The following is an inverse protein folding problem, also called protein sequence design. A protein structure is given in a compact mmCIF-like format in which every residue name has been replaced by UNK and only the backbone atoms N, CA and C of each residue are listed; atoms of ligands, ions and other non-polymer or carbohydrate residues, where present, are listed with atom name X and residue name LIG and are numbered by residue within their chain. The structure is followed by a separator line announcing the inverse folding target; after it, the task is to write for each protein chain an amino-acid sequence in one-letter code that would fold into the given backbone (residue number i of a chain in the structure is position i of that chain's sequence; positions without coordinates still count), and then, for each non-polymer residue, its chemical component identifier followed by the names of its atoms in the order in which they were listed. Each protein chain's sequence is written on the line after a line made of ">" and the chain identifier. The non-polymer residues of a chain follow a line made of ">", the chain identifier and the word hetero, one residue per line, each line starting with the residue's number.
data_IF_141028936822
#
_entry.id   IF_141028936822
#
_cell.length_a   1.000
_cell.length_b   1.000
_cell.length_c   1.000
_cell.angle_alpha   90.00
_cell.angle_beta   90.00
_cell.angle_gamma   90.00
#
_symmetry.space_group_name_H-M   'P 1'
#
loop_
_entity.id
_entity.type
_entity.pdbx_description
1 polymer ?
#
# COMPACT_ATOMS: atom_id res chain seq x y z
N UNK A 1 -11.33 2.55 4.71
CA UNK A 1 -9.82 2.67 3.71
C UNK A 1 -9.37 3.65 3.54
N UNK A 2 -10.28 4.54 2.22
CA UNK A 2 -9.96 5.86 1.86
C UNK A 2 -10.64 6.89 3.09
N UNK A 3 -11.05 6.75 4.08
CA UNK A 3 -11.33 7.85 5.10
C UNK A 3 -10.30 7.31 6.41
N UNK A 4 -9.67 6.45 6.35
CA UNK A 4 -8.91 6.52 7.63
C UNK A 4 -7.46 7.38 6.94
N UNK A 5 -6.95 7.05 5.48
CA UNK A 5 -5.84 7.59 4.99
C UNK A 5 -6.09 9.14 4.58
N UNK A 6 -7.77 9.78 4.65
CA UNK A 6 -7.78 11.02 4.76
C UNK A 6 -7.89 11.48 6.26
N UNK A 7 -7.95 10.52 7.07
CA UNK A 7 -7.88 11.47 8.96
C UNK A 7 -6.32 11.28 9.06
N UNK A 8 -5.41 9.98 8.34
CA UNK A 8 -3.93 9.94 8.72
C UNK A 8 -3.24 11.50 7.96
N UNK A 9 -3.89 11.79 6.54
CA UNK A 9 -3.24 13.05 5.96
C UNK A 9 -3.16 14.18 6.80
N UNK A 10 -4.71 14.33 7.16
CA UNK A 10 -5.10 15.39 7.77
C UNK A 10 -4.70 15.31 9.19
N UNK A 11 -4.20 14.54 9.78
CA UNK A 11 -3.15 14.73 11.26
C UNK A 11 -1.68 15.50 11.02
N UNK A 12 -1.66 14.94 9.62
CA UNK A 12 0.09 15.19 9.24
C UNK A 12 0.34 16.28 8.07
N UNK A 13 -0.59 16.89 7.83
CA UNK A 13 -0.53 17.89 6.88
C UNK A 13 -0.24 19.20 7.23
N UNK A 14 -0.39 19.49 8.62
CA UNK A 14 -0.14 20.63 9.03
C UNK A 14 1.19 21.78 8.54
N UNK A 15 2.24 20.96 8.41
CA UNK A 15 3.59 21.88 7.88
C UNK A 15 3.34 21.62 6.25
N UNK A 16 3.60 20.85 6.14
CA UNK A 16 3.83 20.35 4.41
C UNK A 16 2.99 20.67 3.84
N UNK A 17 1.70 21.52 3.84
CA UNK A 17 -0.14 21.67 3.47
C UNK A 17 -0.33 23.03 4.13
N UNK A 18 -0.86 22.94 5.15
CA UNK A 18 -2.02 24.08 5.93
C UNK A 18 -0.92 25.08 6.45
N UNK A 19 0.19 25.06 7.09
CA UNK A 19 0.98 26.09 6.74
C UNK A 19 2.44 26.50 5.70
N UNK A 20 2.04 25.62 4.34
CA UNK A 20 2.72 25.97 3.27
C UNK A 20 2.10 27.19 2.40
N UNK A 21 3.04 28.64 2.36
CA UNK A 21 2.32 29.71 1.68
C UNK A 21 2.72 29.25 0.19
N UNK A 22 2.60 28.61 -0.32
CA UNK A 22 3.35 28.00 -1.48
C UNK A 22 1.96 27.00 -2.29
N UNK A 23 0.93 26.52 -1.03
CA UNK A 23 -0.30 26.20 -1.47
C UNK A 23 -1.29 27.31 -0.64
N UNK A 24 -2.35 27.55 -1.55
CA UNK A 24 -3.43 28.53 -0.81
C UNK A 24 -4.22 28.12 -0.01
N UNK A 25 -4.43 28.62 0.97
CA UNK A 25 -5.70 27.93 2.18
C UNK A 25 -6.90 26.77 1.58
N UNK A 26 -7.23 28.09 0.46
CA UNK A 26 -8.52 27.39 0.10
C UNK A 26 -8.61 26.00 -0.80
N UNK A 27 -7.04 25.48 -1.43
CA UNK A 27 -7.00 24.52 -1.97
C UNK A 27 -6.50 23.19 -0.31
N UNK A 28 -6.48 23.55 0.71
CA UNK A 28 -5.64 22.64 1.62
C UNK A 28 -6.66 21.46 1.53
N UNK A 29 -7.93 21.31 1.84
CA UNK A 29 -8.41 20.56 1.64
C UNK A 29 -8.37 19.37 0.30
N UNK A 30 -8.28 20.03 -0.77
CA UNK A 30 -8.15 19.60 -1.50
C UNK A 30 -7.25 18.91 -2.15
N UNK A 31 -5.96 19.40 -1.85
CA UNK A 31 -4.50 18.71 -2.15
C UNK A 31 -4.48 17.80 -0.46
N UNK A 32 -5.00 17.19 0.88
CA UNK A 32 -5.31 16.81 1.45
C UNK A 32 -5.86 15.21 0.96
N UNK A 33 -7.17 15.38 0.56
CA UNK A 33 -7.81 14.65 -0.53
C UNK A 33 -7.14 13.85 -1.04
N UNK A 34 -6.79 14.81 -2.13
CA UNK A 34 -5.66 14.09 -3.75
C UNK A 34 -4.81 13.71 -3.19
N UNK A 35 -3.91 13.66 -1.76
CA UNK A 35 -3.15 13.19 -1.41
C UNK A 35 -3.37 11.39 -1.07
N UNK A 36 -4.11 11.87 0.51
CA UNK A 36 -5.09 10.35 0.65
C UNK A 36 -5.34 9.30 -0.69
N UNK A 37 -6.05 9.94 -2.07
CA UNK A 37 -6.87 9.02 -2.85
C UNK A 37 -5.33 8.90 -3.78
N UNK A 38 -4.49 9.79 -3.70
CA UNK A 38 -3.22 9.07 -4.72
C UNK A 38 -2.42 8.17 -4.20
N UNK A 39 -2.24 7.83 -2.50
CA UNK A 39 -1.71 7.28 -1.44
C UNK A 39 -2.35 5.79 -2.23
N UNK A 40 -3.88 5.99 -2.45
CA UNK A 40 -4.44 4.41 -2.16
C UNK A 40 -4.39 3.80 -3.70
N UNK A 41 -4.49 4.69 -4.60
CA UNK A 41 -4.56 4.48 -6.13
C UNK A 41 -2.66 3.84 -6.30
N UNK A 42 -1.68 4.95 -5.96
CA UNK A 42 -0.73 4.20 -6.09
C UNK A 42 0.13 2.40 -5.06
N UNK A 43 -0.94 2.95 -3.77
CA UNK A 43 -0.52 1.75 -3.55
C UNK A 43 -1.23 0.24 -4.51
N UNK A 44 -2.65 0.79 -5.00
CA UNK A 44 -3.24 -0.48 -5.58
C UNK A 44 -2.25 -0.88 -7.25
N UNK A 45 -1.85 0.16 -7.60
CA UNK A 45 -1.27 0.05 -8.78
C UNK A 45 0.24 -0.75 -8.56
N UNK A 46 0.98 -0.77 -7.34
CA UNK A 46 1.63 -1.25 -7.12
C UNK A 46 1.66 -2.77 -6.49
N UNK A 47 0.21 -2.71 -6.05
CA UNK A 47 -0.21 -4.64 -5.73
C UNK A 47 -0.23 -4.90 -7.21
N UNK A 48 -0.93 -4.29 -8.33
CA UNK A 48 -1.51 -4.90 -9.42
C UNK A 48 0.12 -5.42 -10.23
N UNK A 49 1.14 -4.66 -10.28
CA UNK A 49 2.35 -3.90 -10.89
C UNK A 49 3.42 -5.00 -10.37
N UNK A 50 3.02 -5.93 -9.41
CA UNK A 50 4.03 -6.77 -9.11
C UNK A 50 4.80 -6.16 -7.46
N UNK A 51 4.43 -5.37 -7.20
CA UNK A 51 4.51 -4.81 -5.95
C UNK A 51 4.15 -5.28 -4.61
N UNK A 52 2.98 -6.58 -4.88
CA UNK A 52 2.61 -7.26 -3.75
C UNK A 52 3.60 -8.24 -2.70
N UNK A 53 4.49 -8.35 -3.54
CA UNK A 53 5.17 -9.13 -2.15
C UNK A 53 6.14 -8.14 -1.29
N UNK A 54 6.05 -6.81 -1.48
CA UNK A 54 6.84 -5.30 -0.72
C UNK A 54 5.66 -4.88 0.07
N UNK A 55 4.87 -4.81 -0.48
CA UNK A 55 3.19 -4.27 0.45
C UNK A 55 3.12 -5.38 1.49
N UNK A 56 2.87 -6.32 1.17
CA UNK A 56 2.88 -7.49 2.41
C UNK A 56 4.54 -7.23 3.43
N UNK A 57 5.15 -7.28 2.90
CA UNK A 57 6.43 -7.15 3.66
C UNK A 57 6.43 -6.18 4.79
N UNK A 58 5.80 -4.69 4.19
CA UNK A 58 5.53 -3.15 4.66
C UNK A 58 4.79 -3.61 5.70
N UNK A 59 3.01 -4.07 5.25
CA UNK A 59 2.57 -4.64 6.66
C UNK A 59 3.07 -5.59 7.86
N UNK A 60 3.01 -6.21 7.26
CA UNK A 60 3.83 -7.37 8.37
C UNK A 60 4.74 -6.96 9.29
N UNK A 61 5.72 -5.80 9.10
CA UNK A 61 6.61 -5.20 9.94
C UNK A 61 6.78 -4.08 10.25
N UNK A 62 5.37 -3.73 9.99
CA UNK A 62 4.86 -2.49 10.76
C UNK A 62 4.76 -1.23 10.19
N UNK A 63 5.21 -1.20 8.88
CA UNK A 63 6.27 -0.29 8.36
C UNK A 63 7.93 0.19 8.39
N UNK A 64 8.29 -0.83 8.87
CA UNK A 64 9.90 -0.83 9.33
C UNK A 64 10.73 -0.07 8.05
N UNK A 65 10.30 -0.36 7.16
CA UNK A 65 11.20 -0.01 6.33
C UNK A 65 10.47 0.74 5.14
N UNK A 66 9.33 1.26 5.29
CA UNK A 66 8.91 2.46 4.21
C UNK A 66 9.44 3.30 3.77
N UNK A 67 10.49 4.17 4.04
CA UNK A 67 11.03 5.24 3.13
C UNK A 67 12.17 4.62 2.62
N UNK A 68 12.67 3.66 2.78
CA UNK A 68 13.69 2.50 1.39
C UNK A 68 12.73 1.64 0.79
N UNK A 69 11.57 1.37 1.01
CA UNK A 69 10.35 0.60 0.16
C UNK A 69 10.08 1.21 -1.29
N UNK A 70 11.01 0.51 -2.44
CA UNK A 70 10.74 0.81 -3.77
C UNK A 70 9.04 1.03 -4.08
N UNK A 71 8.03 0.45 -3.28
CA UNK A 71 6.97 1.26 -2.84
C UNK A 71 6.27 2.46 -2.66
N UNK A 72 7.09 3.11 -1.94
CA UNK A 72 6.92 4.21 -1.41
C UNK A 72 7.38 5.56 -2.13
N UNK A 73 8.47 5.02 -3.14
CA UNK A 73 8.97 5.62 -4.19
C UNK A 73 8.18 6.05 -5.19
N UNK A 74 7.56 4.87 -5.89
CA UNK A 74 6.54 5.17 -6.46
C UNK A 74 5.14 5.69 -6.05
N UNK A 75 4.28 5.62 -4.82
CA UNK A 75 3.95 6.45 -4.73
C UNK A 75 3.76 7.89 -4.60
N UNK A 76 4.74 8.35 -4.19
CA UNK A 76 5.61 9.49 -3.79
C UNK A 76 5.40 10.24 -5.16
N UNK A 77 5.85 9.55 -6.63
CA UNK A 77 5.71 9.70 -7.69
C UNK A 77 4.65 10.36 -8.14
N UNK A 78 2.94 9.22 -7.92
CA UNK A 78 1.96 9.13 -8.03
C UNK A 78 1.33 10.27 -7.45
N UNK A 79 1.32 10.45 -6.24
CA UNK A 79 1.20 11.67 -5.04
C UNK A 79 1.23 13.04 -5.87
N UNK A 80 2.80 13.07 -6.97
CA UNK A 80 3.54 14.43 -7.03
C UNK A 80 2.73 14.67 -8.36
N UNK A 81 2.09 13.35 -9.33
CA UNK A 81 1.85 13.50 -10.39
C UNK A 81 0.56 14.41 -10.09
N UNK A 82 -0.38 13.55 -9.33
CA UNK A 82 -1.89 14.06 -9.07
C UNK A 82 -1.92 15.02 -8.75
N UNK A 83 -0.96 15.66 -7.72
CA UNK A 83 -1.11 17.06 -6.95
C UNK A 83 -0.82 17.73 -8.15
N UNK A 84 0.04 17.96 -9.11
CA UNK A 84 0.30 18.88 -10.38
C UNK A 84 -0.92 18.76 -11.42
N UNK A 85 -1.08 17.15 -11.83
CA UNK A 85 -2.19 17.33 -12.66
C UNK A 85 -3.81 17.87 -12.46
N UNK A 86 -3.96 17.62 -11.21
CA UNK A 86 -5.10 17.55 -10.73
C UNK A 86 -5.92 19.16 -10.12
N UNK A 87 -4.43 19.58 -9.25
CA UNK A 87 -4.43 20.77 -8.86
C UNK A 87 -3.82 22.09 -9.12
N UNK A 88 -3.01 21.58 -10.40
CA UNK A 88 -1.68 22.87 -10.41
C UNK A 88 -1.08 23.29 -9.91
N UNK A 89 -0.81 22.55 -8.63
CA UNK A 89 0.40 22.57 -7.87
C UNK A 89 1.62 22.75 -8.37
N UNK A 90 2.74 23.40 -8.38
CA UNK A 90 4.09 23.60 -8.80
C UNK A 90 5.01 21.82 -8.52
N UNK A 91 5.53 21.44 -9.25
CA UNK A 91 6.55 20.22 -9.21
C UNK A 91 7.45 20.28 -7.58
N UNK A 92 7.40 21.22 -7.11
CA UNK A 92 8.53 21.42 -6.34
C UNK A 92 7.80 21.53 -5.20
N UNK A 93 6.62 21.77 -5.34
CA UNK A 93 5.47 22.28 -3.97
C UNK A 93 5.23 21.11 -4.03
N UNK A 94 5.10 19.54 -4.79
CA UNK A 94 4.24 18.72 -4.74
C UNK A 94 5.08 17.67 -4.30
N UNK A 95 5.83 17.67 -4.90
CA UNK A 95 7.61 16.57 -4.79
C UNK A 95 7.84 17.01 -2.82
N UNK A 96 7.59 18.33 -2.31
CA UNK A 96 7.58 18.98 -1.03
C UNK A 96 6.54 18.38 -0.16
N UNK A 97 5.35 18.23 -0.61
CA UNK A 97 4.09 17.31 -0.13
C UNK A 97 4.20 16.13 -0.02
N UNK A 98 4.30 15.11 -1.68
CA UNK A 98 4.67 13.83 -1.53
C UNK A 98 5.88 13.32 -0.43
N UNK A 99 6.93 14.15 -0.49
CA UNK A 99 8.37 13.68 0.26
C UNK A 99 8.14 13.51 1.38
N UNK A 100 7.01 14.64 2.41
CA UNK A 100 6.92 14.89 3.61
C UNK A 100 5.79 13.51 4.18
N UNK A 101 4.59 13.72 3.16
CA UNK A 101 3.45 13.36 3.71
C UNK A 101 3.07 11.83 3.78
N UNK A 102 4.05 11.23 2.14
CA UNK A 102 3.59 9.38 1.68
C UNK A 102 4.19 8.87 2.85
N UNK A 103 5.50 9.25 2.99
CA UNK A 103 6.40 8.01 4.24
C UNK A 103 5.48 8.16 5.28
N UNK A 104 5.27 9.06 5.79
CA UNK A 104 4.71 9.31 7.31
C UNK A 104 3.27 9.32 7.48
N UNK A 105 2.66 9.13 6.09
CA UNK A 105 0.88 8.24 6.11
C UNK A 105 1.71 7.13 5.71
N UNK A 106 2.30 6.62 5.24
CA UNK A 106 2.26 4.84 4.77
C UNK A 106 2.92 4.08 6.00
N UNK A 107 4.07 4.82 6.50
CA UNK A 107 4.37 4.50 8.06
C UNK A 107 3.20 4.24 9.31
N UNK A 108 2.39 5.19 9.70
CA UNK A 108 1.25 5.27 10.53
C UNK A 108 0.25 4.14 9.97
N UNK A 109 -0.10 4.06 8.66
CA UNK A 109 -1.31 3.20 8.37
C UNK A 109 -0.61 1.65 8.00
N UNK A 110 0.07 0.86 7.95
CA UNK A 110 0.86 0.10 8.42
C UNK A 110 1.15 0.19 9.38
N UNK A 111 1.56 0.68 10.39
CA UNK A 111 2.02 0.55 11.97
C UNK A 111 0.27 -0.18 12.27
N UNK A 112 -0.49 0.82 12.20
CA UNK A 112 -1.56 0.52 12.54
C UNK A 112 -2.51 -0.69 11.92
N UNK A 113 -2.13 -0.95 10.82
CA UNK A 113 -2.37 -2.58 10.00
C UNK A 113 -1.50 -3.65 10.74
N UNK A 114 -0.45 -3.38 11.68
CA UNK A 114 0.18 -4.63 12.43
C UNK A 114 0.07 -4.92 13.71
N UNK A 115 -0.60 -3.79 14.81
CA UNK A 115 -1.12 -3.53 15.56
C UNK A 115 -2.26 -4.36 16.15
N UNK A 116 -1.87 -5.46 16.84
CA UNK A 116 -3.31 -6.07 17.63
C UNK A 116 -3.61 -5.21 18.33
N UNK A 117 -3.86 -3.69 18.81
CA UNK A 117 -4.59 -3.18 19.54
C UNK A 117 -5.28 -2.58 19.11
N UNK A 118 -5.54 -1.87 17.60
CA UNK A 118 -5.58 -1.28 16.79
C UNK A 118 -6.27 -1.45 15.67
N UNK A 119 -8.22 -1.71 15.70
CA UNK A 119 -8.73 -2.74 14.46
C UNK A 119 -9.43 -1.17 13.80
N UNK A 120 -8.82 -0.25 13.97
CA UNK A 120 -9.20 0.78 12.94
C UNK A 120 -8.89 0.98 11.87
N UNK A 121 -7.31 -0.23 11.69
CA UNK A 121 -6.47 -0.78 10.34
C UNK A 121 -6.59 -1.97 10.56
N UNK A 122 -6.85 -2.89 9.30
CA UNK A 122 -6.18 -4.07 8.82
C UNK A 122 -5.74 -4.78 7.98
N UNK A 123 -4.67 -5.62 8.22
CA UNK A 123 -3.76 -5.83 7.04
C UNK A 123 -4.37 -6.62 5.89
N UNK A 124 -5.62 -6.93 6.23
CA UNK A 124 -6.28 -7.90 5.25
C UNK A 124 -6.63 -6.88 4.20
N UNK A 125 -7.47 -5.35 4.90
CA UNK A 125 -7.93 -4.56 4.60
C UNK A 125 -7.45 -3.66 3.26
N UNK A 126 -6.14 -3.20 3.93
CA UNK A 126 -4.88 -2.56 3.28
C UNK A 126 -5.02 -3.30 1.74
N UNK A 127 -4.59 -4.47 1.54
CA UNK A 127 -3.85 -5.54 0.63
C UNK A 127 -5.13 -5.73 0.02
N UNK A 128 -6.80 -6.11 0.46
CA UNK A 128 -7.77 -5.97 -0.33
C UNK A 128 -7.79 -4.70 -0.73
N UNK A 129 -7.78 -3.50 -0.23
CA UNK A 129 -8.07 -2.26 -1.21
C UNK A 129 -7.17 -1.82 -2.51
N UNK A 130 -5.70 -2.33 -2.20
CA UNK A 130 -4.80 -2.36 -3.48
C UNK A 130 -4.91 -4.00 -4.21
N UNK A 131 -5.58 -4.76 -4.07
CA UNK A 131 -5.49 -5.70 -5.26
C UNK A 131 -7.29 -6.04 -5.64
N UNK A 132 -7.88 -4.93 -5.10
CA UNK A 132 -9.09 -5.06 -5.44
C UNK A 132 -9.95 -6.55 -5.10
N UNK A 133 -9.22 -7.39 -4.24
CA UNK A 133 -9.84 -8.52 -3.62
C UNK A 133 -10.05 -8.45 -2.51
N UNK A 134 -11.09 -8.16 -2.03
CA UNK A 134 -11.56 -8.13 -0.54
C UNK A 134 -11.90 -9.43 -0.01
N UNK A 135 -12.00 -9.85 1.36
CA UNK A 135 -12.24 -11.18 1.91
C UNK A 135 -11.01 -12.02 1.75
N UNK A 136 -9.52 -12.01 1.34
CA UNK A 136 -8.80 -12.48 1.24
C UNK A 136 -7.88 -12.36 2.53
N UNK A 137 -7.54 -13.72 3.67
CA UNK A 137 -6.60 -13.51 4.61
C UNK A 137 -5.06 -13.59 3.97
N UNK A 138 -4.44 -12.15 3.54
CA UNK A 138 -3.81 -12.12 3.23
C UNK A 138 -2.23 -11.78 4.45
N UNK A 139 -2.89 -12.17 5.61
CA UNK A 139 -2.44 -11.84 6.97
C UNK A 139 -2.27 -13.25 7.66
N UNK A 140 -2.90 -14.27 7.50
CA UNK A 140 -3.03 -15.60 7.89
C UNK A 140 -2.09 -16.34 6.36
N UNK A 141 -2.51 -15.95 5.63
CA UNK A 141 -1.35 -16.58 4.26
C UNK A 141 0.08 -16.24 4.44
N UNK A 142 0.80 -14.83 4.80
CA UNK A 142 1.70 -14.18 5.55
C UNK A 142 2.50 -14.98 6.35
N UNK A 143 1.42 -15.29 7.21
CA UNK A 143 1.54 -16.31 8.42
C UNK A 143 1.83 -17.59 8.37
N UNK A 144 1.29 -18.08 7.80
CA UNK A 144 1.29 -19.36 7.25
C UNK A 144 2.70 -19.39 6.57
N UNK A 145 2.87 -18.73 5.58
CA UNK A 145 4.32 -18.44 5.22
C UNK A 145 5.31 -18.34 5.76
N UNK A 146 5.34 -17.69 7.19
CA UNK A 146 6.32 -17.47 7.87
C UNK A 146 6.51 -18.79 9.00
N UNK A 147 5.70 -19.38 9.13
CA UNK A 147 5.20 -20.76 9.83
C UNK A 147 6.83 -21.52 10.12
N UNK A 148 7.57 -21.82 8.87
CA UNK A 148 9.14 -22.50 9.10
C UNK A 148 9.78 -21.33 9.73
N UNK A 149 9.89 -20.13 9.89
CA UNK A 149 10.50 -19.57 10.50
C UNK A 149 11.71 -18.39 9.40
N UNK A 150 11.01 -18.21 8.07
CA UNK A 150 11.52 -17.41 7.15
C UNK A 150 10.88 -16.85 5.94
N UNK A 151 10.34 -15.66 5.55
CA UNK A 151 9.88 -15.27 4.62
C UNK A 151 10.79 -15.18 3.16
N UNK A 152 10.83 -17.14 2.62
CA UNK A 152 11.22 -16.91 1.61
C UNK A 152 10.65 -16.25 0.04
N UNK A 153 11.26 -16.07 -0.68
CA UNK A 153 11.09 -15.49 -1.70
C UNK A 153 10.13 -16.65 -2.91
N UNK A 154 9.90 -17.41 -2.45
CA UNK A 154 8.84 -19.30 -2.92
C UNK A 154 7.50 -18.66 -2.11
N UNK A 155 7.91 -18.63 -1.32
CA UNK A 155 6.88 -18.69 -0.48
C UNK A 155 5.90 -17.26 -0.79
N UNK A 156 6.53 -15.98 -0.71
CA UNK A 156 6.25 -15.01 -1.29
C UNK A 156 5.80 -14.92 -2.58
N UNK A 157 6.09 -15.55 -3.17
CA UNK A 157 5.77 -16.10 -5.05
C UNK A 157 4.66 -16.95 -4.99
N UNK A 158 4.69 -18.04 -3.71
CA UNK A 158 3.12 -18.78 -3.67
C UNK A 158 1.52 -17.70 -3.35
N UNK A 159 2.18 -16.87 -2.34
CA UNK A 159 0.59 -15.73 -1.96
C UNK A 159 1.21 -14.96 -3.21
N UNK A 160 1.58 -14.52 -3.63
CA UNK A 160 1.33 -13.75 -4.78
C UNK A 160 0.99 -14.25 -6.06
N UNK A 161 1.12 -15.51 -6.62
CA UNK A 161 0.68 -16.24 -7.58
C UNK A 161 -1.03 -17.16 -7.31
N UNK A 162 -1.20 -17.02 -5.76
CA UNK A 162 -2.19 -17.60 -5.48
C UNK A 162 -3.36 -16.73 -4.93
N UNK A 163 -3.34 -15.78 -5.19
CA UNK A 163 -3.82 -14.16 -5.18
C UNK A 163 -4.17 -14.10 -6.27
N UNK A 164 -3.62 -14.17 -7.20
CA UNK A 164 -3.48 -14.01 -8.93
C UNK A 164 -4.15 -15.18 -9.38
N UNK A 165 -5.62 -15.30 -8.83
CA UNK A 165 -6.55 -16.38 -9.72
C UNK A 165 -5.98 -17.42 -10.83
N UNK A 166 -5.14 -18.99 -10.11
CA UNK A 166 -5.04 -19.73 -11.12
C UNK A 166 -4.18 -20.93 -9.93
N UNK A 167 -4.79 -21.56 -9.24
CA UNK A 167 -4.17 -22.65 -8.30
C UNK A 167 -5.04 -23.91 -8.34
N UNK A 168 -5.54 -23.95 -9.63
CA UNK A 168 -6.74 -25.23 -9.57
C UNK A 168 -5.64 -26.26 -11.01
N UNK A 169 -4.94 -27.30 -10.40
CA UNK A 169 -5.12 -28.42 -11.08
C UNK A 169 -4.05 -27.80 -12.34
N UNK A 170 -2.77 -28.01 -12.24
CA UNK A 170 -1.56 -28.77 -12.88
C UNK A 170 -0.75 -30.13 -12.43
N UNK A 171 -0.86 -30.58 -11.28
CA UNK A 171 -0.47 -31.83 -10.88
C UNK A 171 -1.29 -33.33 -10.56
N UNK A 172 -2.29 -32.99 -11.34
CA UNK A 172 -3.58 -34.18 -11.35
C UNK A 172 -3.82 -34.45 -12.46
N UNK A 173 -3.44 -34.02 -13.58
CA UNK A 173 -3.92 -34.33 -15.07
C UNK A 173 -3.10 -34.89 -15.80
N UNK A 174 -1.73 -35.32 -15.16
CA UNK A 174 -0.39 -36.07 -16.13
C UNK A 174 -0.63 -37.43 -15.10
N UNK A 175 -0.85 -37.58 -14.12
CA UNK A 175 -0.60 -38.78 -13.20
C UNK A 175 -2.14 -40.00 -14.08
N UNK A 176 -2.86 -39.29 -14.56
CA UNK A 176 -4.64 -40.38 -15.36
C UNK A 176 -4.49 -41.16 -16.39
N UNK A 177 -2.94 -40.82 -17.45
CA UNK A 177 -2.75 -41.22 -18.36
C UNK A 177 -1.72 -42.27 -18.94
N UNK A 178 -0.70 -42.44 -17.90
CA UNK A 178 -0.07 -43.11 -17.51
C UNK A 178 -0.06 -44.38 -16.35
N UNK A 179 -1.05 -44.92 -15.70
CA UNK A 179 -0.81 -45.37 -14.61
C UNK A 179 -1.86 -46.62 -14.94
N UNK A 180 -1.44 -47.80 -16.01
CA UNK A 180 -2.24 -49.06 -16.00
C UNK A 180 -3.64 -49.07 -16.19
#
# INVERSE_FOLDING_TARGET
>A
MLETLMNLVQQQAGQAVINNPAIPNSQNDSVMQTVASSILSGLGQQAQGGGLGNLLGMVVNGGGNVHQNPVTQDVQGHVEQNLMEKLGISPQVAMSVASTLVPIVLSKLMNKASDPNDSSVDGNSILGAATGQHGVDWMGMAGSAMADGKLDMNDLLRVATQGGGSGGGLGGMLGGLFGK
#
